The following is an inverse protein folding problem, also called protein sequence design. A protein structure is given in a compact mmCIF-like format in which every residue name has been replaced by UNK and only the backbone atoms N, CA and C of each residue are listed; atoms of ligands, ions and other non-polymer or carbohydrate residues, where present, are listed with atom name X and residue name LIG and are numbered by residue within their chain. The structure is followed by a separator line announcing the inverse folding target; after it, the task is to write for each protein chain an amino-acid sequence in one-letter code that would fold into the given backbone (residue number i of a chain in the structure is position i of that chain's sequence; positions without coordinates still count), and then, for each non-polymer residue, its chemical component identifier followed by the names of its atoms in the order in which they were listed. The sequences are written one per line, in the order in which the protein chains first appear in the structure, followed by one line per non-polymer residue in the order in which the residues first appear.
data_IF_398709281238
#
_entry.id   IF_398709281238
#
_cell.length_a   1.000
_cell.length_b   1.000
_cell.length_c   1.000
_cell.angle_alpha   90.00
_cell.angle_beta   90.00
_cell.angle_gamma   90.00
#
_symmetry.space_group_name_H-M   'P 1'
#
loop_
_entity.id
_entity.type
_entity.pdbx_description
1 polymer ?
#
# COMPACT_ATOMS: atom_id res chain seq x y z
N UNK A 1 16.00 -23.77 -9.34
CA UNK A 1 14.51 -22.93 -9.29
C UNK A 1 14.70 -21.27 -8.92
N UNK A 2 14.00 -20.45 -9.49
CA UNK A 2 13.84 -19.02 -8.49
C UNK A 2 13.94 -18.94 -7.17
N UNK A 3 13.05 -19.68 -6.58
CA UNK A 3 13.28 -20.06 -4.69
C UNK A 3 15.07 -19.79 -4.76
N UNK A 4 15.77 -20.64 -4.58
CA UNK A 4 17.02 -21.16 -4.56
C UNK A 4 17.44 -20.02 -4.92
N UNK A 5 17.61 -19.26 -5.95
CA UNK A 5 18.11 -17.81 -6.38
C UNK A 5 18.18 -16.67 -5.83
N UNK A 6 17.03 -16.50 -4.77
CA UNK A 6 17.14 -15.42 -3.79
C UNK A 6 16.80 -16.28 -2.48
N UNK A 7 17.29 -17.27 -1.97
CA UNK A 7 18.11 -17.71 -0.65
C UNK A 7 16.93 -17.97 0.19
N UNK A 8 15.91 -18.44 -0.33
CA UNK A 8 14.92 -19.47 0.22
C UNK A 8 15.24 -21.05 0.12
N UNK A 9 14.47 -21.64 1.05
CA UNK A 9 14.51 -23.32 0.87
C UNK A 9 12.94 -23.59 0.22
N UNK A 10 13.43 -24.23 -1.14
CA UNK A 10 12.36 -25.02 -1.53
C UNK A 10 11.30 -25.98 -0.73
N UNK A 11 10.16 -25.78 -0.80
CA UNK A 11 8.93 -26.10 -0.08
C UNK A 11 9.44 -27.63 0.01
N UNK A 12 8.82 -27.87 0.70
CA UNK A 12 8.57 -29.82 0.60
C UNK A 12 7.33 -30.53 -0.75
N UNK A 13 7.87 -31.07 -1.12
CA UNK A 13 7.38 -31.53 -2.40
C UNK A 13 5.50 -31.63 -2.36
N UNK A 14 5.14 -32.18 -1.53
CA UNK A 14 3.85 -32.32 -1.30
C UNK A 14 3.12 -31.09 -0.78
N UNK A 15 3.65 -30.42 -0.37
CA UNK A 15 3.03 -28.51 -0.22
C UNK A 15 2.97 -28.13 -1.56
N UNK A 16 3.96 -28.05 -2.28
CA UNK A 16 4.01 -27.59 -3.29
C UNK A 16 3.16 -28.48 -4.38
N UNK A 17 2.75 -29.80 -4.58
CA UNK A 17 2.38 -30.11 -5.62
C UNK A 17 0.15 -29.58 -5.02
N UNK A 18 -0.05 -29.79 -3.63
CA UNK A 18 -1.19 -28.70 -3.42
C UNK A 18 -1.67 -27.62 -3.79
N UNK A 19 -0.13 -26.60 -3.71
CA UNK A 19 -0.08 -25.21 -4.09
C UNK A 19 -0.56 -25.26 -5.66
N UNK A 20 0.38 -26.69 -6.56
CA UNK A 20 -0.03 -26.27 -7.83
C UNK A 20 -1.48 -26.62 -8.09
N UNK A 21 -2.02 -28.02 -7.65
CA UNK A 21 -3.69 -28.48 -7.62
C UNK A 21 -4.23 -27.40 -7.60
N UNK A 22 -4.10 -26.63 -6.52
CA UNK A 22 -4.97 -25.19 -5.70
C UNK A 22 -4.96 -24.08 -7.54
N UNK A 23 -3.58 -24.00 -7.85
CA UNK A 23 -3.30 -22.77 -8.90
C UNK A 23 -4.22 -23.22 -10.57
N UNK A 24 -4.60 -24.63 -10.57
CA UNK A 24 -5.09 -24.99 -11.65
C UNK A 24 -6.51 -25.65 -11.48
N UNK A 25 -7.07 -25.50 -10.17
CA UNK A 25 -8.27 -25.61 -9.57
C UNK A 25 -9.11 -24.28 -9.65
N UNK A 26 -8.31 -23.09 -9.65
CA UNK A 26 -9.14 -22.05 -9.44
C UNK A 26 -9.24 -21.30 -10.32
N UNK A 27 -10.70 -20.40 -9.91
CA UNK A 27 -11.29 -19.90 -11.09
C UNK A 27 -11.58 -18.50 -10.22
N UNK A 28 -11.62 -17.50 -11.66
CA UNK A 28 -11.89 -16.10 -10.67
C UNK A 28 -11.17 -15.73 -9.31
N UNK A 29 -12.27 -15.11 -8.05
CA UNK A 29 -11.18 -14.84 -7.34
C UNK A 29 -10.78 -15.70 -6.24
N UNK A 30 -10.03 -17.01 -6.27
CA UNK A 30 -9.90 -18.18 -5.71
C UNK A 30 -8.51 -17.36 -5.55
N UNK A 31 -7.89 -17.51 -4.00
CA UNK A 31 -6.53 -17.19 -3.83
C UNK A 31 -5.37 -17.99 -3.35
N UNK A 32 -5.10 -18.85 -4.48
CA UNK A 32 -4.42 -20.04 -3.34
C UNK A 32 -2.98 -19.34 -3.08
N UNK A 33 -2.61 -20.17 -2.04
CA UNK A 33 -1.62 -19.70 -1.06
C UNK A 33 -0.68 -21.25 -0.52
N UNK A 34 0.76 -21.16 -0.13
CA UNK A 34 1.58 -21.68 0.34
C UNK A 34 2.29 -20.95 1.48
N UNK A 35 2.65 -21.36 2.65
CA UNK A 35 3.06 -20.95 3.64
C UNK A 35 4.28 -21.94 3.69
N UNK A 36 5.60 -21.25 3.77
CA UNK A 36 6.77 -22.43 4.27
C UNK A 36 8.05 -21.68 5.02
N UNK A 37 6.86 -21.17 6.20
CA UNK A 37 7.59 -20.74 7.24
C UNK A 37 8.17 -19.43 7.52
N UNK A 38 9.42 -19.41 6.47
CA UNK A 38 9.92 -18.43 6.23
C UNK A 38 9.08 -17.24 5.00
N UNK A 39 8.44 -17.93 4.23
CA UNK A 39 7.81 -16.81 3.39
C UNK A 39 6.55 -18.02 3.33
N UNK A 40 5.77 -16.47 2.07
CA UNK A 40 4.65 -17.45 1.50
C UNK A 40 4.49 -17.04 0.14
N UNK A 41 3.99 -17.86 -0.77
CA UNK A 41 3.68 -18.17 -2.27
C UNK A 41 2.03 -17.62 -2.44
N UNK A 42 1.45 -16.83 -3.10
CA UNK A 42 0.11 -15.97 -3.29
C UNK A 42 0.19 -15.53 -4.81
N UNK A 43 -1.19 -16.49 -5.19
CA UNK A 43 -1.79 -15.69 -6.63
C UNK A 43 -2.20 -14.94 -6.14
N UNK A 44 -1.77 -13.34 -6.86
CA UNK A 44 -3.09 -12.37 -7.43
C UNK A 44 -3.16 -12.30 -8.50
N UNK A 45 -4.16 -12.20 -9.09
CA UNK A 45 -4.58 -12.17 -11.07
C UNK A 45 -3.73 -13.08 -11.04
N UNK A 46 -3.20 -12.76 -12.52
CA UNK A 46 -2.14 -13.38 -13.38
C UNK A 46 -0.66 -13.98 -13.00
N UNK A 47 -0.29 -13.77 -11.79
CA UNK A 47 1.10 -13.59 -11.01
C UNK A 47 1.38 -14.17 -9.74
N UNK A 48 2.34 -14.77 -9.52
CA UNK A 48 2.43 -15.64 -7.96
C UNK A 48 3.56 -14.86 -7.57
N UNK A 49 3.35 -14.46 -6.58
CA UNK A 49 3.65 -13.25 -5.49
C UNK A 49 4.77 -14.15 -4.06
N UNK A 50 6.02 -14.06 -4.27
CA UNK A 50 6.74 -14.53 -3.33
C UNK A 50 6.85 -13.28 -2.13
N UNK A 51 6.08 -13.22 -1.04
CA UNK A 51 6.32 -12.93 0.50
C UNK A 51 6.66 -13.12 1.29
N UNK A 52 7.56 -12.33 1.94
CA UNK A 52 8.01 -12.21 3.50
C UNK A 52 6.72 -13.08 4.62
N UNK A 53 7.61 -13.64 5.37
CA UNK A 53 6.40 -13.80 6.76
C UNK A 53 5.43 -12.35 7.09
N UNK A 54 4.35 -12.79 7.35
CA UNK A 54 3.52 -11.48 7.45
C UNK A 54 4.06 -10.96 9.18
N UNK A 55 4.47 -9.63 8.67
CA UNK A 55 4.86 -9.01 10.15
C UNK A 55 4.00 -8.18 11.29
N UNK A 56 2.80 -9.03 10.66
CA UNK A 56 1.24 -9.15 11.83
C UNK A 56 0.76 -7.29 11.38
N UNK A 57 -0.55 -6.87 11.75
CA UNK A 57 -0.84 -5.68 11.41
C UNK A 57 0.27 -4.48 12.35
N UNK A 58 -0.06 -3.12 11.01
CA UNK A 58 0.67 -2.27 12.12
C UNK A 58 -0.98 -1.35 12.13
N UNK A 59 -0.60 -0.92 13.40
CA UNK A 59 -1.64 -0.01 14.11
C UNK A 59 -0.96 1.24 15.16
N UNK A 60 -0.27 1.08 14.19
CA UNK A 60 0.92 2.36 15.65
C UNK A 60 0.44 3.98 14.43
N UNK A 61 -0.30 4.48 15.04
CA UNK A 61 -0.21 6.10 14.26
C UNK A 61 1.56 6.67 14.39
N UNK A 62 1.84 7.14 13.45
CA UNK A 62 3.03 7.94 13.29
C UNK A 62 2.79 9.01 12.51
N UNK A 63 4.13 10.16 13.58
CA UNK A 63 4.12 11.76 13.22
C UNK A 63 4.91 11.69 11.63
N UNK A 64 4.17 12.54 11.03
CA UNK A 64 5.12 13.22 9.41
C UNK A 64 5.10 14.36 9.37
N UNK A 65 6.18 14.73 9.06
CA UNK A 65 6.30 16.23 8.80
C UNK A 65 6.23 16.60 6.89
N UNK A 66 6.43 17.17 6.47
CA UNK A 66 6.52 17.94 5.07
C UNK A 66 7.84 17.44 4.85
N UNK A 67 8.58 16.77 3.84
CA UNK A 67 9.85 16.45 4.03
C UNK A 67 10.38 15.23 4.46
N UNK A 68 9.30 14.72 5.25
CA UNK A 68 9.48 13.43 6.29
C UNK A 68 9.87 12.37 5.41
N UNK A 69 10.66 11.49 6.08
CA UNK A 69 10.59 10.10 5.77
C UNK A 69 10.92 9.20 6.59
N UNK A 70 10.25 7.87 6.44
CA UNK A 70 9.61 7.20 7.46
C UNK A 70 10.12 5.89 6.74
N UNK A 71 10.94 4.80 7.59
CA UNK A 71 10.94 3.07 7.18
C UNK A 71 10.32 2.43 8.02
N UNK A 72 9.39 1.76 7.60
CA UNK A 72 8.61 0.75 8.78
C UNK A 72 8.94 -0.36 8.08
N UNK A 73 9.19 -1.36 8.97
CA UNK A 73 9.50 -3.13 8.85
C UNK A 73 8.17 -3.94 8.26
N UNK A 74 8.29 -4.66 6.83
CA UNK A 74 7.12 -4.93 6.65
C UNK A 74 6.22 -4.09 5.62
N UNK A 75 6.13 -2.58 5.71
CA UNK A 75 5.28 -1.74 5.00
C UNK A 75 6.31 -0.96 3.70
N UNK A 76 7.76 -0.79 4.14
CA UNK A 76 8.43 0.23 3.22
C UNK A 76 8.78 1.00 3.44
N UNK A 77 8.95 2.14 2.73
CA UNK A 77 9.62 3.38 2.73
C UNK A 77 8.44 4.47 2.45
N UNK A 78 8.24 4.86 3.27
CA UNK A 78 7.10 6.37 2.98
C UNK A 78 7.70 7.73 3.27
N UNK A 79 7.35 8.23 2.19
CA UNK A 79 8.24 9.86 2.09
C UNK A 79 7.12 11.40 1.80
N UNK A 80 6.96 12.03 2.48
CA UNK A 80 6.34 13.18 2.09
C UNK A 80 7.48 13.91 1.36
N UNK A 81 7.46 14.85 -0.35
CA UNK A 81 7.66 15.06 -1.50
C UNK A 81 7.18 16.14 -1.75
N UNK A 82 8.14 16.92 -1.80
CA UNK A 82 7.46 18.48 -3.37
C UNK A 82 7.32 17.44 -4.09
N UNK A 83 6.41 17.94 -5.39
CA UNK A 83 5.65 17.60 -6.76
C UNK A 83 5.61 18.61 -7.44
N UNK A 84 5.75 18.81 -9.16
CA UNK A 84 5.45 19.31 -9.81
C UNK A 84 3.75 19.28 -10.56
N UNK A 85 3.37 18.40 -10.15
CA UNK A 85 1.60 17.56 -10.12
C UNK A 85 0.96 18.28 -9.24
N UNK A 86 -0.23 17.69 -9.97
CA UNK A 86 -1.50 17.62 -8.84
C UNK A 86 -0.92 17.49 -6.89
N UNK A 87 -0.78 18.00 -6.26
CA UNK A 87 -1.13 17.58 -4.81
C UNK A 87 -1.69 18.19 -3.65
N UNK A 88 -0.80 17.86 -2.45
CA UNK A 88 -1.71 18.56 -1.18
C UNK A 88 -1.01 19.80 -1.13
N UNK A 89 -1.56 20.49 -0.68
CA UNK A 89 -1.12 22.22 -0.42
C UNK A 89 -1.05 22.19 1.67
N UNK A 90 0.12 22.36 1.83
CA UNK A 90 1.05 22.30 3.53
C UNK A 90 1.83 22.90 3.44
N UNK A 91 1.85 23.92 4.98
CA UNK A 91 2.69 24.76 5.50
C UNK A 91 3.55 23.70 6.11
N UNK A 92 5.01 24.26 5.55
CA UNK A 92 6.37 23.40 5.99
C UNK A 92 6.50 22.94 7.66
N UNK A 93 5.49 24.05 8.67
CA UNK A 93 5.92 23.25 9.91
C UNK A 93 4.06 22.48 10.08
N UNK A 94 3.49 22.08 9.38
CA UNK A 94 2.49 21.21 9.73
C UNK A 94 2.91 19.88 9.85
N UNK A 95 2.49 19.05 11.20
CA UNK A 95 2.64 17.68 11.67
C UNK A 95 1.10 17.35 11.35
N UNK A 96 1.82 16.03 10.50
CA UNK A 96 0.48 15.53 9.60
C UNK A 96 0.47 13.38 10.45
N UNK A 97 -0.31 13.32 10.71
CA UNK A 97 -0.14 11.74 11.26
C UNK A 97 -0.42 10.71 10.20
N UNK A 98 0.34 9.66 9.76
CA UNK A 98 0.21 8.50 9.08
C UNK A 98 -0.56 7.33 10.22
N UNK A 99 -1.58 6.74 9.13
CA UNK A 99 -2.45 6.22 9.87
C UNK A 99 -2.53 4.63 9.15
N UNK A 100 -3.46 3.50 9.67
CA UNK A 100 -3.47 2.53 8.67
C UNK A 100 -4.86 2.28 8.70
N UNK A 101 -5.19 1.62 7.57
CA UNK A 101 -6.88 1.27 7.69
C UNK A 101 -7.03 0.23 8.81
N UNK A 102 -8.41 0.35 9.21
CA UNK A 102 -9.62 -0.33 10.62
C UNK A 102 -10.68 -0.60 9.77
N UNK A 103 -11.11 0.04 9.05
CA UNK A 103 -12.55 -0.41 8.35
C UNK A 103 -13.13 0.64 8.40
N UNK A 104 -14.25 0.92 7.71
CA UNK A 104 -15.10 1.55 7.28
C UNK A 104 -15.12 2.99 6.16
N UNK A 105 -13.87 3.17 6.41
CA UNK A 105 -13.01 4.61 5.90
C UNK A 105 -13.54 4.55 4.38
N UNK A 106 -13.55 5.98 4.48
CA UNK A 106 -14.36 6.55 2.69
C UNK A 106 -13.05 7.57 2.53
N UNK A 107 -12.77 7.65 0.90
CA UNK A 107 -12.25 8.64 0.51
C UNK A 107 -13.07 9.11 -1.36
N UNK A 108 -13.15 10.31 -1.22
CA UNK A 108 -13.28 10.74 -2.46
C UNK A 108 -11.87 10.78 -3.28
N UNK A 109 -11.13 10.34 -4.37
CA UNK A 109 -10.05 10.64 -4.94
C UNK A 109 -10.34 12.33 -5.46
N UNK A 110 -9.56 13.05 -5.90
CA UNK A 110 -9.03 13.89 -6.25
C UNK A 110 -9.42 13.76 -7.53
N UNK A 111 -10.15 14.98 -8.15
CA UNK A 111 -10.77 14.89 -9.55
C UNK A 111 -12.08 13.94 -9.56
N UNK A 112 -12.51 12.73 -8.72
CA UNK A 112 -13.60 12.23 -9.01
C UNK A 112 -14.99 12.82 -7.92
N UNK A 113 -15.64 12.74 -8.72
CA UNK A 113 -17.23 12.96 -8.19
C UNK A 113 -17.93 12.40 -7.12
N UNK A 114 -17.24 10.95 -7.00
CA UNK A 114 -18.58 10.08 -5.66
C UNK A 114 -17.31 9.81 -4.74
N UNK A 115 -16.98 9.71 -3.78
CA UNK A 115 -16.82 8.96 -2.47
C UNK A 115 -17.46 7.31 -2.50
N UNK A 116 -16.35 6.70 -2.36
CA UNK A 116 -15.97 5.06 -2.36
C UNK A 116 -15.16 5.02 -1.00
N UNK A 117 -15.57 3.70 -0.80
CA UNK A 117 -15.18 3.02 0.58
C UNK A 117 -13.70 2.47 0.36
N UNK A 118 -12.77 2.81 1.09
CA UNK A 118 -11.04 2.70 1.04
C UNK A 118 -10.95 1.59 0.18
N UNK A 119 -11.95 0.25 0.49
CA UNK A 119 -11.62 -1.03 0.18
C UNK A 119 -11.71 -1.14 -1.31
N UNK A 120 -12.53 -0.78 -2.05
CA UNK A 120 -13.20 -0.47 -3.55
C UNK A 120 -12.27 0.41 -4.08
N UNK A 121 -11.79 1.73 -3.75
CA UNK A 121 -10.46 2.13 -3.74
C UNK A 121 -9.01 1.58 -4.05
N UNK A 122 -8.92 0.94 -3.22
CA UNK A 122 -7.67 0.17 -3.07
C UNK A 122 -7.83 -0.71 -3.92
N UNK A 123 -9.12 -1.83 -4.14
CA UNK A 123 -9.14 -2.78 -5.48
C UNK A 123 -9.50 -2.60 -6.68
N UNK A 124 -9.54 -1.24 -6.80
CA UNK A 124 -9.43 -0.77 -8.30
C UNK A 124 -8.58 0.01 -8.96
N UNK A 125 -7.49 0.52 -7.35
CA UNK A 125 -5.87 0.63 -8.17
C UNK A 125 -5.40 -0.22 -8.11
N UNK A 126 -5.72 -1.93 -7.99
CA UNK A 126 -5.05 -3.25 -8.37
C UNK A 126 -3.66 -3.08 -7.05
N UNK A 127 -4.26 -2.83 -5.63
CA UNK A 127 -3.21 -2.82 -4.87
C UNK A 127 -3.58 -3.91 -4.03
N UNK A 128 -2.78 -5.16 -4.09
CA UNK A 128 -2.71 -6.46 -4.06
C UNK A 128 -3.47 -6.55 -2.61
N UNK A 129 -4.37 -8.12 -2.06
CA UNK A 129 -4.66 -8.22 -0.91
C UNK A 129 -4.28 -8.13 0.69
N UNK A 130 -2.90 -8.60 0.16
CA UNK A 130 -1.57 -8.25 1.28
C UNK A 130 -1.39 -7.17 1.92
N UNK A 131 -1.69 -6.18 0.86
CA UNK A 131 -0.77 -4.61 0.83
C UNK A 131 -1.85 -3.69 1.32
N UNK A 132 -3.45 -3.91 1.30
CA UNK A 132 -4.66 -2.83 1.49
C UNK A 132 -4.40 -2.50 2.77
N UNK A 133 -3.91 -3.27 3.87
CA UNK A 133 -3.91 -2.98 5.20
C UNK A 133 -2.82 -1.88 5.73
N UNK A 134 -1.95 -2.33 4.80
CA UNK A 134 -0.48 -1.81 4.73
C UNK A 134 -0.84 -0.12 4.17
N UNK A 135 -1.24 -0.19 3.18
CA UNK A 135 -1.33 0.99 2.32
C UNK A 135 -1.49 2.45 3.53
N UNK A 136 -0.17 3.63 4.22
CA UNK A 136 0.17 4.69 4.71
C UNK A 136 -1.30 5.24 4.18
N UNK A 137 -2.09 5.69 4.92
CA UNK A 137 -3.13 7.13 4.88
C UNK A 137 -3.19 8.73 5.79
N UNK A 138 -2.47 9.09 4.78
CA UNK A 138 -2.08 10.40 5.30
C UNK A 138 -3.26 11.78 5.98
N UNK A 139 -3.38 11.90 7.30
CA UNK A 139 -4.32 12.82 7.68
C UNK A 139 -3.53 13.96 8.42
N UNK A 140 -4.46 15.19 8.57
CA UNK A 140 -4.47 16.11 9.07
C UNK A 140 -5.17 16.32 10.08
N UNK A 141 -5.74 15.97 11.23
CA UNK A 141 -6.40 15.89 12.11
C UNK A 141 -7.58 14.90 11.74
N UNK A 142 -8.32 14.73 11.67
CA UNK A 142 -9.09 14.02 11.05
C UNK A 142 -9.21 13.78 9.77
N UNK A 143 -8.75 14.71 8.69
CA UNK A 143 -9.46 14.84 7.56
C UNK A 143 -8.11 14.14 6.42
N UNK A 144 -8.44 13.10 6.17
CA UNK A 144 -7.96 12.11 5.35
C UNK A 144 -7.26 13.16 4.06
N UNK A 145 -6.31 13.06 3.52
CA UNK A 145 -5.42 13.85 2.75
C UNK A 145 -5.06 13.16 1.63
N UNK A 146 -4.37 11.65 1.76
CA UNK A 146 -4.05 11.10 0.60
C UNK A 146 -3.44 9.85 1.15
N UNK A 147 -3.82 8.70 0.24
CA UNK A 147 -3.60 7.31 -0.22
C UNK A 147 -2.33 6.93 -0.55
N UNK A 148 -1.29 6.46 -0.01
CA UNK A 148 0.17 5.65 -0.17
C UNK A 148 -0.17 5.66 -1.37
N UNK A 149 0.66 6.04 -2.74
CA UNK A 149 0.77 5.13 -3.91
C UNK A 149 -0.38 5.83 -5.12
N UNK A 150 -1.89 5.45 -4.14
CA UNK A 150 -2.77 5.74 -4.86
C UNK A 150 -3.35 7.61 -5.82
N UNK A 151 -2.92 8.32 -4.86
CA UNK A 151 -3.30 9.67 -5.23
C UNK A 151 -4.22 10.66 -3.81
N UNK A 152 -4.02 11.59 -4.02
CA UNK A 152 -4.94 12.91 -2.92
C UNK A 152 -6.08 12.39 -2.82
N UNK A 153 -6.40 12.58 -1.70
CA UNK A 153 -8.39 12.64 -1.80
C UNK A 153 -8.17 14.28 -1.99
N UNK A 154 -9.84 14.27 -2.39
CA UNK A 154 -10.52 15.77 -2.29
C UNK A 154 -10.89 15.96 -0.91
N UNK A 155 -9.72 16.91 -0.66
CA UNK A 155 -9.99 17.62 1.09
C UNK A 155 -9.57 19.04 0.87
N UNK A 156 -9.73 19.79 1.70
CA UNK A 156 -9.42 21.26 2.28
C UNK A 156 -8.03 21.28 1.49
N UNK A 157 -7.20 20.96 1.45
CA UNK A 157 -5.96 21.23 1.49
C UNK A 157 -5.61 20.81 -0.59
N UNK A 158 -6.96 20.16 -1.30
CA UNK A 158 -6.43 19.77 -2.69
C UNK A 158 -6.92 20.97 -3.30
N UNK A 159 -6.29 21.69 -4.32
CA UNK A 159 -6.14 21.87 -5.45
C UNK A 159 -6.69 23.57 -4.88
N UNK A 160 -6.19 24.15 -3.91
CA UNK A 160 -5.98 25.92 -3.05
C UNK A 160 -4.45 25.52 -3.19
N UNK A 161 -4.28 26.92 -3.96
CA UNK A 161 -2.73 27.11 -4.12
C UNK A 161 -2.30 28.02 -2.61
N UNK A 162 -1.59 27.17 -1.58
CA UNK A 162 -1.68 28.45 -0.36
C UNK A 162 -0.77 29.53 -0.64
N UNK A 163 -1.09 31.39 -0.12
CA UNK A 163 -0.22 32.12 -0.62
C UNK A 163 0.98 31.76 -0.41
N UNK A 164 1.70 31.23 0.18
CA UNK A 164 3.22 31.21 0.48
C UNK A 164 4.06 29.79 0.33
N UNK A 165 3.00 29.10 -0.57
CA UNK A 165 3.87 27.63 -1.07
C UNK A 165 4.00 27.50 -2.02
N UNK A 166 5.42 27.36 -2.11
CA UNK A 166 6.43 27.22 -3.60
C UNK A 166 5.85 26.27 -4.31
N UNK A 167 5.65 25.13 -4.51
CA UNK A 167 4.73 23.70 -4.79
C UNK A 167 4.19 22.54 -3.45
N UNK A 168 3.37 21.67 -4.25
CA UNK A 168 2.59 20.71 -3.47
C UNK A 168 3.25 19.44 -3.08
N UNK A 169 2.70 18.94 -2.43
CA UNK A 169 3.64 17.49 -1.46
C UNK A 169 2.68 16.42 -1.76
N UNK A 170 3.02 15.51 -2.63
CA UNK A 170 2.72 14.19 -2.64
C UNK A 170 3.32 13.29 -2.15
N UNK A 171 2.81 12.20 -1.02
CA UNK A 171 2.71 11.17 -0.48
C UNK A 171 3.29 10.24 -1.47
N UNK A 172 4.38 9.05 -1.10
CA UNK A 172 4.84 8.30 -1.72
C UNK A 172 5.42 7.18 -0.68
N UNK A 173 4.84 5.96 -1.50
CA UNK A 173 4.84 4.57 -0.66
C UNK A 173 5.83 3.64 -1.35
N UNK A 174 6.92 3.10 -1.39
CA UNK A 174 7.49 2.24 -1.89
C UNK A 174 7.15 0.90 -0.67
N UNK A 175 7.15 0.00 -1.14
CA UNK A 175 6.56 -1.32 -0.27
C UNK A 175 7.90 -1.85 -0.18
N UNK A 176 8.31 -2.97 0.63
CA UNK A 176 9.35 -3.60 1.18
C UNK A 176 10.03 -4.78 0.15
N UNK A 177 8.82 -5.50 -0.74
CA UNK A 177 9.01 -6.09 -1.47
C UNK A 177 7.40 -6.65 -2.05
N UNK A 178 7.41 -6.37 -3.18
CA UNK A 178 6.39 -7.59 -4.24
C UNK A 178 7.25 -7.62 -5.37
N UNK A 179 8.08 -8.37 -5.35
CA UNK A 179 8.56 -8.93 -6.69
C UNK A 179 7.47 -10.19 -7.06
N UNK A 180 7.22 -9.67 -8.08
CA UNK A 180 5.89 -10.40 -8.88
C UNK A 180 6.96 -11.15 -9.93
N UNK A 181 6.60 -12.14 -9.95
CA UNK A 181 7.34 -12.64 -11.37
C UNK A 181 6.12 -13.17 -12.09
N UNK A 182 6.31 -12.53 -13.48
CA UNK A 182 5.27 -13.28 -14.32
C UNK A 182 5.62 -13.93 -14.93
#
# INVERSE_FOLDING_TARGET
GWLKSGGYQAPDQSVLDEFLRQLRASTGDARPQLNSGSYRLQRYKEAIYLLPEDPGPVDQELAIAPGGVIEIPGVGRISLRRTESEGIWLAADESLSLQWRDGGERCRLAGHKRSKSLKKVLQEAGIPPWWRQRVPLLYLEEELLSLGSVGPCQSSRWGVSGQDAEAPWELVWEPTIASGYD
#
